data_IF_188484602880
#
_entry.id   IF_188484602880
#
_cell.length_a   1.000
_cell.length_b   1.000
_cell.length_c   1.000
_cell.angle_alpha   90.00
_cell.angle_beta   90.00
_cell.angle_gamma   90.00
#
_symmetry.space_group_name_H-M   'P 1'
#
loop_
_entity.id
_entity.type
_entity.pdbx_description
1 polymer ?
#
# COMPACT_ATOMS: atom_id res chain seq x y z
N UNK A 1 15.08 -19.99 14.38
CA UNK A 1 14.15 -18.84 14.73
C UNK A 1 13.49 -18.51 13.80
N UNK A 2 12.19 -18.20 13.14
CA UNK A 2 11.77 -18.31 11.68
C UNK A 2 11.60 -17.47 11.08
N UNK A 3 12.05 -15.73 12.22
CA UNK A 3 12.60 -15.22 10.87
C UNK A 3 13.44 -14.42 10.53
N UNK A 4 14.56 -15.63 11.24
CA UNK A 4 16.24 -14.79 10.70
C UNK A 4 17.11 -15.22 11.61
N UNK A 5 18.34 -14.51 11.60
CA UNK A 5 19.30 -14.69 12.44
C UNK A 5 20.32 -13.24 12.77
N UNK A 6 20.87 -13.06 13.29
CA UNK A 6 21.66 -11.84 13.47
C UNK A 6 23.06 -12.54 13.43
N UNK A 7 23.89 -12.21 12.46
CA UNK A 7 25.52 -12.84 11.69
C UNK A 7 26.34 -11.20 12.02
N UNK A 8 27.56 -11.61 12.56
CA UNK A 8 28.51 -10.48 13.11
C UNK A 8 29.33 -10.27 11.36
N UNK A 9 28.90 -9.00 11.27
CA UNK A 9 29.72 -8.60 10.04
C UNK A 9 31.41 -8.81 10.16
N UNK A 10 32.05 -7.98 9.12
CA UNK A 10 33.48 -8.04 9.16
C UNK A 10 33.53 -6.63 10.06
N UNK A 11 33.07 -5.71 10.19
CA UNK A 11 32.97 -4.45 10.86
C UNK A 11 32.96 -4.77 12.34
N UNK A 12 32.45 -5.72 12.91
CA UNK A 12 31.89 -5.73 14.12
C UNK A 12 30.48 -5.52 14.70
N UNK A 13 29.78 -5.36 14.06
CA UNK A 13 28.68 -5.01 14.01
C UNK A 13 27.60 -6.10 13.76
N UNK A 14 26.68 -6.20 14.41
CA UNK A 14 25.16 -7.32 14.02
C UNK A 14 24.39 -7.34 13.17
N UNK A 15 24.60 -7.68 11.64
CA UNK A 15 23.20 -7.63 11.01
C UNK A 15 21.70 -8.55 11.28
N UNK A 16 20.84 -7.95 11.01
CA UNK A 16 19.86 -9.20 11.05
C UNK A 16 19.99 -9.92 9.51
N UNK A 17 19.74 -11.16 9.12
CA UNK A 17 19.64 -11.20 8.34
C UNK A 17 18.46 -12.11 7.91
N UNK A 18 17.26 -11.93 7.43
CA UNK A 18 15.98 -12.98 7.25
C UNK A 18 16.12 -14.19 6.79
N UNK A 19 15.35 -14.85 7.53
CA UNK A 19 15.10 -16.37 6.94
C UNK A 19 14.53 -16.41 5.50
N UNK A 20 14.97 -17.30 4.26
CA UNK A 20 14.52 -17.28 3.23
C UNK A 20 12.86 -17.69 3.39
N UNK A 21 12.17 -17.09 2.06
CA UNK A 21 10.46 -17.84 1.80
C UNK A 21 11.25 -18.87 0.85
N UNK A 22 9.69 -19.68 0.83
CA UNK A 22 8.93 -19.41 2.10
C UNK A 22 9.47 -19.67 3.48
N UNK A 23 8.38 -19.60 4.48
CA UNK A 23 9.21 -20.40 5.99
C UNK A 23 8.91 -21.93 5.89
N UNK A 24 10.09 -22.76 6.71
CA UNK A 24 10.45 -23.61 7.29
C UNK A 24 10.15 -23.74 8.78
N UNK A 25 9.60 -24.26 9.41
CA UNK A 25 7.85 -24.90 8.44
C UNK A 25 7.02 -24.30 7.88
N UNK A 26 6.51 -24.93 6.84
CA UNK A 26 5.56 -23.98 6.34
C UNK A 26 4.22 -23.65 7.09
N UNK A 27 3.70 -22.33 6.21
CA UNK A 27 2.92 -21.73 7.35
C UNK A 27 1.59 -23.07 7.39
N UNK A 28 0.86 -23.27 8.88
CA UNK A 28 0.07 -24.18 9.11
C UNK A 28 -1.42 -23.83 8.85
N UNK A 29 -2.10 -24.47 7.79
CA UNK A 29 -3.70 -24.60 7.36
C UNK A 29 -4.25 -25.05 8.31
N UNK A 30 -4.25 -24.80 9.47
CA UNK A 30 -5.45 -25.40 10.14
C UNK A 30 -6.68 -25.07 9.91
N UNK A 31 -7.74 -25.65 10.83
CA UNK A 31 -8.98 -25.39 10.34
C UNK A 31 -9.37 -23.72 11.08
N UNK A 32 -9.13 -22.83 11.77
CA UNK A 32 -9.58 -21.62 11.63
C UNK A 32 -8.70 -20.62 10.76
N UNK A 33 -7.16 -21.24 10.01
CA UNK A 33 -6.87 -20.09 9.03
C UNK A 33 -7.78 -20.52 7.91
N UNK A 34 -8.24 -21.87 7.80
CA UNK A 34 -8.87 -22.33 6.67
C UNK A 34 -10.08 -21.56 6.51
N UNK A 35 -11.30 -21.37 7.43
CA UNK A 35 -12.43 -20.89 7.70
C UNK A 35 -12.15 -18.98 7.52
N UNK A 36 -10.79 -18.74 8.37
CA UNK A 36 -10.72 -17.03 7.80
C UNK A 36 -10.59 -16.94 6.12
N UNK A 37 -9.80 -17.78 5.55
CA UNK A 37 -9.75 -17.74 4.47
C UNK A 37 -10.86 -17.78 3.76
N UNK A 38 -11.56 -18.48 3.42
CA UNK A 38 -13.22 -18.61 3.14
C UNK A 38 -13.90 -17.32 3.52
N UNK A 39 -13.81 -17.21 4.76
CA UNK A 39 -15.00 -16.03 5.30
C UNK A 39 -14.31 -14.69 4.79
N UNK A 40 -12.94 -14.43 4.17
CA UNK A 40 -12.03 -13.47 3.73
C UNK A 40 -12.84 -13.56 1.74
N UNK A 41 -12.56 -14.79 1.18
CA UNK A 41 -12.99 -14.96 0.33
C UNK A 41 -14.51 -14.49 -0.64
N UNK A 42 -15.47 -14.94 0.39
CA UNK A 42 -17.13 -14.75 0.33
C UNK A 42 -17.02 -13.38 0.71
N UNK A 43 -16.05 -12.40 1.65
CA UNK A 43 -16.07 -11.01 1.47
C UNK A 43 -15.75 -9.91 0.21
N UNK A 44 -14.80 -10.66 -0.14
CA UNK A 44 -14.17 -10.32 -1.79
C UNK A 44 -15.06 -10.49 -2.56
N UNK A 45 -15.81 -12.15 -2.87
CA UNK A 45 -16.81 -12.25 -3.80
C UNK A 45 -18.15 -11.05 -3.42
N UNK A 46 -18.71 -10.66 -2.29
CA UNK A 46 -19.33 -10.11 -2.24
C UNK A 46 -19.48 -8.97 -2.58
N UNK A 47 -18.30 -8.05 -2.36
CA UNK A 47 -17.51 -6.72 -2.56
C UNK A 47 -17.60 -6.78 -4.64
N UNK A 48 -16.92 -7.79 -4.91
CA UNK A 48 -17.04 -7.93 -6.61
C UNK A 48 -18.98 -7.86 -7.34
N UNK A 49 -19.53 -8.67 -6.29
CA UNK A 49 -20.95 -8.65 -6.76
C UNK A 49 -21.47 -7.16 -6.70
N UNK A 50 -21.22 -6.55 -5.59
CA UNK A 50 -21.77 -5.29 -5.40
C UNK A 50 -21.24 -4.32 -6.58
N UNK A 51 -20.26 -4.26 -6.77
CA UNK A 51 -19.30 -3.82 -7.86
C UNK A 51 -20.06 -3.32 -9.10
N UNK A 52 -20.73 -4.17 -9.81
CA UNK A 52 -21.33 -4.73 -10.59
C UNK A 52 -22.70 -3.36 -10.43
N UNK A 53 -23.40 -3.59 -10.06
CA UNK A 53 -24.51 -2.63 -9.85
C UNK A 53 -24.52 -0.88 -9.15
N UNK A 54 -23.17 -1.07 -9.17
CA UNK A 54 -22.80 0.46 -9.08
C UNK A 54 -22.71 1.75 -10.32
N UNK A 55 -23.96 2.94 -10.15
CA UNK A 55 -23.95 3.74 -11.33
C UNK A 55 -22.31 3.74 -11.99
N UNK A 56 -21.17 3.99 -11.30
CA UNK A 56 -20.02 4.41 -11.64
C UNK A 56 -19.07 3.94 -10.83
N UNK A 57 -18.33 2.68 -10.93
CA UNK A 57 -17.21 1.93 -10.06
C UNK A 57 -16.39 2.91 -10.24
N UNK A 58 -15.82 3.45 -11.04
CA UNK A 58 -14.23 4.08 -11.60
C UNK A 58 -14.32 5.53 -10.40
N UNK A 59 -15.37 6.16 -10.41
CA UNK A 59 -15.51 7.26 -9.02
C UNK A 59 -15.64 6.30 -8.00
N UNK A 60 -16.32 5.47 -7.22
CA UNK A 60 -15.92 4.81 -6.26
C UNK A 60 -14.83 4.02 -5.98
N UNK A 61 -13.79 3.43 -7.01
CA UNK A 61 -12.37 2.90 -6.63
C UNK A 61 -11.56 4.68 -6.26
N UNK A 62 -11.69 5.34 -7.25
CA UNK A 62 -11.02 6.90 -7.06
C UNK A 62 -11.09 7.05 -5.34
N UNK A 63 -12.39 7.43 -5.04
CA UNK A 63 -12.88 7.98 -3.80
C UNK A 63 -12.42 6.92 -2.87
N UNK A 64 -12.07 5.42 -3.06
CA UNK A 64 -11.64 4.61 -1.87
C UNK A 64 -9.76 4.26 -2.04
N UNK A 65 -9.55 4.41 -2.98
CA UNK A 65 -8.03 4.69 -3.10
C UNK A 65 -7.51 6.12 -2.16
N UNK A 66 -8.33 7.35 -2.58
CA UNK A 66 -7.89 8.40 -1.19
C UNK A 66 -8.51 8.06 0.31
N UNK A 67 -9.04 7.44 0.10
CA UNK A 67 -9.52 7.10 1.69
C UNK A 67 -8.55 6.32 2.24
N UNK A 68 -8.52 5.24 1.52
CA UNK A 68 -7.28 4.03 2.20
C UNK A 68 -5.96 4.75 2.01
N UNK A 69 -5.53 6.01 1.45
CA UNK A 69 -4.10 6.41 1.67
C UNK A 69 -4.33 7.16 2.54
N UNK A 70 -5.27 8.17 3.10
CA UNK A 70 -5.55 8.90 4.27
C UNK A 70 -5.18 8.22 5.50
N UNK A 71 -6.18 6.85 5.52
CA UNK A 71 -5.91 5.80 6.49
C UNK A 71 -4.71 5.71 6.96
N UNK A 72 -3.89 4.51 5.56
CA UNK A 72 -2.22 4.62 5.48
C UNK A 72 -1.74 5.40 6.07
N UNK A 73 -1.51 6.88 5.88
CA UNK A 73 -0.81 7.79 5.81
C UNK A 73 -0.83 7.85 7.58
N UNK A 74 -1.99 7.91 7.63
CA UNK A 74 -2.57 8.12 9.40
C UNK A 74 -2.16 7.33 10.79
N UNK A 75 -1.42 5.93 10.25
CA UNK A 75 -0.28 5.10 10.79
C UNK A 75 0.91 5.41 10.74
N UNK A 76 1.53 6.13 9.66
CA UNK A 76 2.72 6.75 9.87
C UNK A 76 3.25 7.91 10.76
N UNK A 77 1.36 8.38 10.96
CA UNK A 77 1.67 9.90 11.72
C UNK A 77 0.82 11.02 11.47
N UNK A 78 0.55 10.80 9.98
CA UNK A 78 0.55 11.84 9.10
C UNK A 78 -1.49 12.65 9.83
N UNK A 79 -1.42 13.92 9.61
CA UNK A 79 -2.22 14.49 10.42
C UNK A 79 -3.40 15.57 8.90
N UNK A 80 -3.95 14.03 7.98
CA UNK A 80 -5.13 14.84 6.90
C UNK A 80 -5.69 14.06 6.59
N UNK A 81 -7.08 14.80 6.63
CA UNK A 81 -8.32 13.89 6.10
C UNK A 81 -8.99 13.87 4.88
N UNK A 82 -9.74 13.11 4.50
CA UNK A 82 -10.33 13.07 2.95
C UNK A 82 -10.75 14.41 2.74
N UNK A 83 -11.36 15.41 3.59
CA UNK A 83 -11.67 16.91 3.20
C UNK A 83 -10.33 17.43 2.47
N UNK A 84 -9.58 17.33 3.55
CA UNK A 84 -8.25 18.10 3.14
C UNK A 84 -7.72 17.86 2.05
N UNK A 85 -7.53 16.27 1.29
CA UNK A 85 -7.12 15.77 -0.01
C UNK A 85 -8.10 16.60 -1.30
N UNK A 86 -9.26 16.07 -1.10
CA UNK A 86 -10.11 16.84 -2.19
C UNK A 86 -10.20 18.18 -1.96
N UNK A 87 -9.81 19.28 -0.90
CA UNK A 87 -9.86 20.58 -1.15
C UNK A 87 -8.84 20.82 -1.83
N UNK A 88 -7.58 20.33 -1.13
CA UNK A 88 -6.34 20.42 -2.23
C UNK A 88 -6.25 20.09 -4.02
N UNK A 89 -7.07 19.06 -4.41
CA UNK A 89 -7.08 18.88 -5.68
C UNK A 89 -8.18 19.97 -6.47
N UNK A 90 -9.18 20.36 -5.78
CA UNK A 90 -9.70 21.42 -5.97
C UNK A 90 -9.06 22.76 -6.33
N UNK A 91 -8.55 23.43 -5.43
CA UNK A 91 -7.46 24.67 -4.70
C UNK A 91 -5.85 24.67 -5.25
N UNK A 92 -5.65 23.72 -6.37
CA UNK A 92 -4.20 23.14 -6.77
C UNK A 92 -3.23 25.00 -7.20
N UNK A 93 -3.84 25.56 -6.99
CA UNK A 93 -3.27 27.74 -7.28
C UNK A 93 -2.89 27.64 -5.69
N UNK A 94 -3.38 26.92 -4.73
CA UNK A 94 -2.71 27.65 -3.75
C UNK A 94 -1.50 27.15 -3.31
N UNK A 95 -0.78 28.37 -2.92
CA UNK A 95 0.82 28.21 -2.23
C UNK A 95 1.57 27.77 -1.17
N UNK A 96 0.65 26.95 -0.09
CA UNK A 96 0.90 26.56 0.69
C UNK A 96 0.15 25.18 0.41
N UNK A 97 1.26 24.23 0.75
CA UNK A 97 1.03 22.44 0.55
C UNK A 97 0.78 22.59 1.67
N UNK A 98 0.10 21.75 2.69
CA UNK A 98 0.49 20.93 3.78
C UNK A 98 1.04 19.37 2.96
N UNK A 99 2.17 19.14 3.68
CA UNK A 99 3.47 18.33 3.47
C UNK A 99 2.49 16.84 3.60
N UNK A 100 1.96 16.65 4.51
CA UNK A 100 1.03 15.51 5.02
C UNK A 100 0.03 15.22 4.08
N UNK A 101 -0.80 16.35 2.82
CA UNK A 101 -1.51 16.01 1.88
C UNK A 101 -0.45 15.45 0.55
N UNK A 102 0.98 15.98 0.53
CA UNK A 102 1.45 15.58 -0.55
C UNK A 102 2.03 14.10 -0.45
N UNK A 103 2.12 13.98 0.87
CA UNK A 103 2.27 12.28 1.25
C UNK A 103 1.44 11.37 0.53
N UNK A 104 -0.03 11.76 0.69
CA UNK A 104 -1.10 11.36 0.46
C UNK A 104 -1.21 11.32 -1.73
N UNK A 105 -1.31 12.09 -1.48
CA UNK A 105 -1.16 12.53 -2.98
C UNK A 105 -0.17 11.71 -3.94
N UNK A 106 1.13 11.44 -3.40
CA UNK A 106 2.18 10.81 -3.63
C UNK A 106 1.81 9.37 -3.61
N UNK A 107 0.95 8.92 -2.81
CA UNK A 107 0.18 7.79 -2.33
C UNK A 107 -0.62 7.26 -3.81
N UNK A 108 -1.78 8.14 -3.70
CA UNK A 108 -2.39 7.80 -4.71
C UNK A 108 -2.17 7.82 -6.10
N UNK A 109 -0.94 8.18 -6.57
CA UNK A 109 -0.32 8.65 -8.16
C UNK A 109 0.65 7.05 -8.05
N UNK A 110 1.12 6.60 -6.93
CA UNK A 110 2.31 5.67 -6.89
C UNK A 110 1.17 4.35 -7.43
N UNK A 111 0.25 4.03 -6.45
CA UNK A 111 -0.99 3.46 -6.81
C UNK A 111 -1.66 3.17 -8.18
N UNK A 112 -1.61 4.18 -9.04
CA UNK A 112 -2.72 3.88 -10.02
C UNK A 112 -1.77 3.96 -11.21
N UNK A 113 -0.20 4.73 -10.96
CA UNK A 113 1.18 3.90 -11.71
C UNK A 113 1.29 2.23 -11.79
N UNK A 114 1.41 1.91 -10.36
CA UNK A 114 1.73 0.41 -10.29
C UNK A 114 0.94 -0.04 -11.06
N UNK A 115 -0.73 0.02 -10.65
CA UNK A 115 -1.37 -0.38 -11.79
C UNK A 115 -2.08 -0.69 -12.72
N UNK A 116 -1.58 0.50 -13.66
CA UNK A 116 -1.22 0.61 -15.39
C UNK A 116 -0.42 -0.13 -15.67
N UNK A 117 1.18 -0.14 -14.46
CA UNK A 117 2.13 -0.78 -15.31
C UNK A 117 2.47 -2.02 -14.56
N UNK A 118 1.30 -3.02 -13.56
CA UNK A 118 1.14 -4.60 -14.32
C UNK A 118 0.68 -4.97 -15.12
N UNK A 119 0.07 -4.17 -16.23
CA UNK A 119 -0.73 -4.64 -17.73
C UNK A 119 0.73 -5.14 -18.44
N UNK A 120 1.91 -4.45 -18.60
CA UNK A 120 3.22 -4.78 -18.74
C UNK A 120 4.06 -5.26 -18.47
N UNK A 121 4.39 -5.57 -16.49
CA UNK A 121 5.26 -5.36 -16.29
C UNK A 121 4.36 -6.60 -14.48
N UNK A 122 5.32 -7.90 -14.90
CA UNK A 122 4.81 -8.71 -13.73
C UNK A 122 5.53 -7.89 -11.84
N UNK A 123 4.72 -8.41 -11.41
CA UNK A 123 4.90 -8.12 -9.88
C UNK A 123 6.58 -8.57 -9.83
N UNK A 124 7.12 -7.42 -9.13
CA UNK A 124 8.44 -7.67 -9.30
C UNK A 124 9.47 -6.44 -8.21
N UNK A 125 10.21 -6.92 -8.33
CA UNK A 125 11.52 -5.84 -7.54
C UNK A 125 11.65 -4.59 -8.30
N UNK A 126 11.90 -4.67 -9.60
CA UNK A 126 11.73 -3.46 -10.55
C UNK A 126 10.30 -2.82 -9.96
N UNK A 127 9.03 -3.32 -10.42
CA UNK A 127 7.97 -2.82 -10.50
C UNK A 127 7.55 -2.09 -9.13
N UNK A 128 8.17 -3.03 -7.64
CA UNK A 128 8.25 -2.20 -6.39
C UNK A 128 9.00 -0.86 -6.35
N UNK A 129 10.31 -0.85 -6.88
CA UNK A 129 10.98 0.41 -7.01
C UNK A 129 10.70 1.48 -7.48
N UNK A 130 9.54 1.23 -9.02
CA UNK A 130 9.39 2.44 -9.48
C UNK A 130 8.45 3.13 -8.77
N UNK A 131 7.25 1.99 -7.81
CA UNK A 131 6.24 2.39 -7.07
C UNK A 131 6.66 3.86 -5.69
N UNK A 132 7.69 3.20 -5.15
CA UNK A 132 8.54 3.24 -4.55
C UNK A 132 8.90 4.43 -4.49
N UNK A 133 9.42 4.69 -5.56
CA UNK A 133 10.14 5.75 -6.12
C UNK A 133 9.18 7.22 -6.48
N UNK A 134 7.69 6.79 -6.85
CA UNK A 134 6.40 7.94 -6.96
C UNK A 134 6.25 8.18 -5.55
N UNK A 135 5.97 7.37 -4.83
CA UNK A 135 5.64 7.58 -3.43
C UNK A 135 6.67 8.28 -3.06
N UNK A 136 8.18 8.54 -3.31
CA UNK A 136 8.61 9.32 -2.23
C UNK A 136 9.62 10.25 -3.20
N UNK A 137 8.16 11.37 -3.55
CA UNK A 137 8.93 12.32 -4.64
C UNK A 137 8.74 13.52 -3.90
N UNK A 138 9.51 14.29 -3.37
CA UNK A 138 9.48 15.34 -2.74
C UNK A 138 8.77 15.61 -1.61
N UNK A 139 8.72 14.49 -0.50
CA UNK A 139 8.31 14.39 0.70
C UNK A 139 9.79 13.80 1.93
N UNK A 140 9.32 13.39 2.67
CA UNK A 140 10.35 12.91 3.49
C UNK A 140 11.26 11.46 3.60
N UNK A 141 12.25 11.80 3.00
CA UNK A 141 13.11 10.56 2.77
C UNK A 141 13.42 10.42 1.42
N UNK A 142 12.86 11.29 0.45
CA UNK A 142 12.95 11.29 -0.75
C UNK A 142 12.19 12.35 -1.76
#
# INVERSE_FOLDING_TARGET
>A
MRAGRYVKQATGYRAFIPAPLPPDPPVAMDAEILRLLSDADRSLGRLDGVTSVLPNPDLFVAMYVRHEAVLSSQIEGTQSTLEDVLQFEIDAKGHDRPKDVEEVINYIHAMNYGLERLKDLPLSLRLIREIHAKLLEGVRGG
#
